data_IF_101766247187
#
_entry.id   IF_101766247187
#
_cell.length_a   1.000
_cell.length_b   1.000
_cell.length_c   1.000
_cell.angle_alpha   90.00
_cell.angle_beta   90.00
_cell.angle_gamma   90.00
#
_symmetry.space_group_name_H-M   'P 1'
#
loop_
_entity.id
_entity.type
_entity.pdbx_description
1 polymer ?
#
# COMPACT_ATOMS: atom_id res chain seq x y z
N UNK A 1 -35.15 -20.65 26.07
CA UNK A 1 -35.40 -22.10 24.62
C UNK A 1 -36.75 -22.11 24.52
N UNK A 2 -37.68 -21.96 23.34
CA UNK A 2 -38.66 -22.70 23.14
C UNK A 2 -38.37 -23.83 22.09
N UNK A 3 -39.25 -24.56 22.60
CA UNK A 3 -39.37 -25.73 21.87
C UNK A 3 -40.50 -26.17 21.27
N UNK A 4 -40.80 -26.23 19.81
CA UNK A 4 -41.69 -26.29 19.38
C UNK A 4 -41.59 -28.08 18.86
N UNK A 5 -42.51 -28.78 19.20
CA UNK A 5 -42.69 -30.31 19.29
C UNK A 5 -43.62 -30.89 18.40
N UNK A 6 -43.70 -31.20 17.23
CA UNK A 6 -44.65 -31.71 16.68
C UNK A 6 -44.92 -33.61 17.60
N UNK A 7 -45.66 -33.32 17.89
CA UNK A 7 -45.91 -35.12 19.19
C UNK A 7 -45.86 -36.22 17.92
N UNK A 8 -45.01 -36.65 17.58
CA UNK A 8 -45.40 -38.07 17.44
C UNK A 8 -46.21 -38.86 18.49
N UNK A 9 -47.15 -39.61 18.32
CA UNK A 9 -47.80 -40.44 19.47
C UNK A 9 -47.32 -41.99 19.78
N UNK A 10 -45.64 -41.93 19.70
CA UNK A 10 -44.97 -42.63 21.08
C UNK A 10 -44.28 -42.18 21.96
N UNK A 11 -44.98 -42.76 23.29
CA UNK A 11 -45.04 -42.96 24.18
C UNK A 11 -43.10 -42.44 24.88
N UNK A 12 -42.47 -43.41 24.14
CA UNK A 12 -40.50 -43.13 24.04
C UNK A 12 -39.79 -42.74 23.87
N UNK A 13 -40.15 -41.74 22.48
CA UNK A 13 -39.35 -41.20 21.71
C UNK A 13 -40.04 -39.46 21.58
N UNK A 14 -39.42 -38.47 21.88
CA UNK A 14 -38.85 -37.35 21.93
C UNK A 14 -38.63 -36.65 20.97
N UNK A 15 -38.92 -36.24 19.31
CA UNK A 15 -38.35 -35.56 18.09
C UNK A 15 -38.43 -34.09 18.75
N UNK A 16 -37.43 -33.72 18.58
CA UNK A 16 -37.25 -32.32 18.70
C UNK A 16 -36.98 -31.96 16.57
N UNK A 17 -38.03 -31.35 16.29
CA UNK A 17 -38.05 -30.98 14.78
C UNK A 17 -37.29 -29.46 14.57
N UNK A 18 -37.57 -28.67 15.85
CA UNK A 18 -37.02 -27.80 15.73
C UNK A 18 -36.44 -27.48 17.79
N UNK A 19 -35.76 -26.63 17.86
CA UNK A 19 -35.60 -25.60 18.52
C UNK A 19 -35.05 -24.32 18.46
N UNK A 20 -35.74 -22.73 19.07
CA UNK A 20 -35.28 -21.76 18.73
C UNK A 20 -34.52 -21.13 20.41
N UNK A 21 -33.15 -20.98 20.41
CA UNK A 21 -32.99 -20.17 21.23
C UNK A 21 -33.53 -18.44 21.64
N UNK A 22 -34.29 -18.10 21.87
CA UNK A 22 -34.61 -16.75 22.62
C UNK A 22 -33.87 -16.43 23.32
N UNK A 23 -32.83 -15.38 22.66
CA UNK A 23 -32.06 -14.63 23.89
C UNK A 23 -32.87 -12.93 23.54
N UNK A 24 -33.50 -12.91 24.77
CA UNK A 24 -34.39 -11.60 25.14
C UNK A 24 -32.82 -10.12 25.32
N UNK A 25 -32.16 -9.96 24.68
CA UNK A 25 -30.77 -9.08 24.66
C UNK A 25 -30.56 -8.29 24.38
N UNK A 26 -31.11 -6.96 24.06
CA UNK A 26 -31.05 -5.89 23.19
C UNK A 26 -29.99 -5.14 22.92
N UNK A 27 -28.60 -6.41 22.69
CA UNK A 27 -27.38 -5.80 22.20
C UNK A 27 -27.36 -5.76 20.88
N UNK A 28 -26.59 -4.21 20.91
CA UNK A 28 -26.97 -3.71 19.39
C UNK A 28 -24.66 -4.06 19.40
N UNK A 29 -24.62 -5.08 18.21
CA UNK A 29 -23.41 -4.90 17.75
C UNK A 29 -22.85 -3.89 16.89
N UNK A 30 -22.68 -2.94 17.72
CA UNK A 30 -22.02 -1.47 17.13
C UNK A 30 -20.60 -2.36 16.10
N UNK A 31 -20.51 -1.53 15.05
CA UNK A 31 -19.35 -1.99 14.57
C UNK A 31 -18.78 -3.13 13.76
N UNK A 32 -20.23 -4.44 14.50
CA UNK A 32 -19.79 -5.36 13.23
C UNK A 32 -21.04 -5.56 12.38
N UNK A 33 -20.45 -6.17 11.43
CA UNK A 33 -21.24 -6.85 10.39
C UNK A 33 -21.26 -8.58 10.05
N UNK A 34 -22.42 -8.70 9.86
CA UNK A 34 -22.60 -10.30 9.64
C UNK A 34 -23.60 -10.52 8.97
N UNK A 35 -23.56 -11.80 8.11
CA UNK A 35 -24.34 -12.52 6.80
C UNK A 35 -24.77 -14.16 7.55
N UNK A 36 -25.83 -13.95 7.74
CA UNK A 36 -26.76 -14.95 7.64
C UNK A 36 -26.95 -15.47 6.25
N UNK A 37 -26.53 -16.80 6.22
CA UNK A 37 -27.01 -17.61 4.74
C UNK A 37 -28.09 -19.15 5.28
N UNK A 38 -28.87 -19.04 4.60
CA UNK A 38 -29.79 -20.34 4.47
C UNK A 38 -29.95 -20.78 3.63
N UNK A 39 -29.03 -22.50 3.78
CA UNK A 39 -28.99 -23.27 2.76
C UNK A 39 -30.06 -24.65 2.74
N UNK A 40 -30.64 -24.86 1.56
CA UNK A 40 -31.65 -25.97 1.48
C UNK A 40 -30.76 -27.45 1.45
N UNK A 41 -30.81 -28.30 2.17
CA UNK A 41 -30.16 -29.44 2.27
C UNK A 41 -30.47 -30.62 0.93
N UNK A 42 -31.72 -30.15 0.11
CA UNK A 42 -32.08 -31.16 -0.46
C UNK A 42 -31.23 -30.62 -1.95
N UNK A 43 -31.00 -29.16 -2.03
CA UNK A 43 -30.67 -28.80 -3.00
C UNK A 43 -28.88 -28.64 -2.79
N UNK A 44 -28.48 -28.55 -1.81
CA UNK A 44 -26.99 -28.52 -1.44
C UNK A 44 -26.46 -30.23 -0.82
N UNK A 45 -25.37 -30.56 -0.88
CA UNK A 45 -25.04 -31.82 -0.50
C UNK A 45 -23.88 -31.43 0.65
N UNK A 46 -23.57 -30.15 0.72
CA UNK A 46 -22.66 -29.70 1.62
C UNK A 46 -22.69 -28.37 1.30
N UNK A 47 -21.95 -27.94 2.44
CA UNK A 47 -21.82 -26.36 2.34
C UNK A 47 -21.09 -25.67 1.29
N UNK A 48 -21.23 -24.81 0.34
CA UNK A 48 -20.46 -24.49 -0.99
C UNK A 48 -19.54 -23.46 -0.29
N UNK A 49 -18.27 -23.51 -0.89
CA UNK A 49 -16.93 -22.54 -0.46
C UNK A 49 -17.98 -21.27 -0.46
N UNK A 50 -18.06 -20.34 0.11
CA UNK A 50 -18.21 -19.00 -0.42
C UNK A 50 -17.28 -17.84 0.18
N UNK A 51 -17.23 -16.90 -0.98
CA UNK A 51 -16.02 -15.94 -0.97
C UNK A 51 -17.00 -14.64 -0.87
N UNK A 52 -16.54 -13.62 0.38
CA UNK A 52 -17.45 -12.36 0.22
C UNK A 52 -16.12 -11.02 -0.05
N UNK A 53 -16.80 -10.32 -0.85
CA UNK A 53 -16.31 -8.48 -1.29
C UNK A 53 -17.01 -7.77 -0.17
N UNK A 54 -15.73 -7.39 1.03
CA UNK A 54 -16.55 -6.71 1.88
C UNK A 54 -15.45 -5.26 1.82
N UNK A 55 -16.09 -4.03 1.93
CA UNK A 55 -15.17 -2.71 2.46
C UNK A 55 -14.43 -3.11 3.80
N UNK A 56 -13.05 -3.07 3.97
CA UNK A 56 -12.46 -3.37 5.43
C UNK A 56 -12.47 -1.82 6.23
N UNK A 57 -11.30 -1.93 6.89
CA UNK A 57 -11.82 -0.85 8.02
C UNK A 57 -11.85 0.60 7.14
N UNK A 58 -12.18 1.52 8.33
CA UNK A 58 -12.19 3.07 7.67
C UNK A 58 -11.18 3.86 8.28
N UNK A 59 -10.76 4.30 7.80
CA UNK A 59 -9.37 5.33 8.67
C UNK A 59 -9.29 6.64 8.06
N UNK A 60 -8.91 7.85 8.83
CA UNK A 60 -9.08 8.84 8.72
C UNK A 60 -8.31 9.06 7.30
N UNK A 61 -8.97 10.22 6.65
CA UNK A 61 -8.57 10.82 5.21
C UNK A 61 -7.96 12.76 5.66
N UNK A 62 -7.63 13.31 4.75
CA UNK A 62 -7.03 14.50 4.78
C UNK A 62 -8.23 15.44 5.09
N UNK A 63 -8.74 16.24 6.21
CA UNK A 63 -9.65 16.95 6.41
C UNK A 63 -10.08 18.24 5.32
N UNK A 64 -10.83 19.14 5.56
CA UNK A 64 -11.00 20.66 5.07
C UNK A 64 -10.04 21.40 4.93
N UNK A 65 -9.34 21.45 3.36
CA UNK A 65 -8.29 22.72 3.19
C UNK A 65 -8.02 23.88 3.95
N UNK A 66 -6.70 24.62 4.00
CA UNK A 66 -6.49 26.15 3.93
C UNK A 66 -7.18 26.88 2.94
N UNK A 67 -7.63 27.71 3.70
CA UNK A 67 -7.95 28.64 2.38
C UNK A 67 -9.53 28.36 1.70
N UNK A 68 -10.24 27.66 2.27
CA UNK A 68 -11.44 27.01 1.31
C UNK A 68 -11.14 26.36 -0.07
N UNK A 69 -9.53 25.43 0.29
CA UNK A 69 -9.49 24.98 -1.01
C UNK A 69 -10.26 23.65 -1.18
N UNK A 70 -11.46 23.50 -0.18
CA UNK A 70 -12.01 22.36 -0.44
C UNK A 70 -11.99 21.09 0.43
N UNK A 71 -12.74 20.22 0.52
CA UNK A 71 -12.31 18.98 0.95
C UNK A 71 -12.33 17.49 0.50
N UNK A 72 -10.90 16.62 0.38
CA UNK A 72 -11.16 15.95 -0.21
C UNK A 72 -12.24 14.68 0.20
N UNK A 73 -12.76 13.73 -1.24
CA UNK A 73 -13.63 12.94 -0.88
C UNK A 73 -13.49 11.68 -1.62
N UNK A 74 -13.70 10.63 -1.44
CA UNK A 74 -13.61 9.39 -1.72
C UNK A 74 -14.71 8.87 -2.79
N UNK A 75 -13.98 8.44 -3.99
CA UNK A 75 -14.77 7.37 -5.12
C UNK A 75 -15.01 5.70 -4.02
N UNK A 76 -16.35 5.74 -3.92
CA UNK A 76 -16.93 4.66 -3.36
C UNK A 76 -16.35 3.65 -3.84
N UNK A 77 -16.47 3.21 -5.21
CA UNK A 77 -16.77 1.82 -5.80
C UNK A 77 -14.77 1.58 -6.08
N UNK A 78 -14.20 2.64 -6.08
CA UNK A 78 -12.48 2.68 -5.96
C UNK A 78 -11.60 2.38 -4.61
N UNK A 79 -12.34 2.99 -3.31
CA UNK A 79 -11.71 3.61 -3.16
C UNK A 79 -10.73 4.80 -2.82
N UNK A 80 -10.89 5.50 -3.98
CA UNK A 80 -9.47 6.08 -4.47
C UNK A 80 -9.98 7.66 -3.72
N UNK A 81 -9.20 8.16 -2.87
CA UNK A 81 -9.25 9.87 -2.42
C UNK A 81 -9.23 10.81 -3.61
N UNK A 82 -10.45 11.12 -3.93
CA UNK A 82 -10.43 12.62 -4.83
C UNK A 82 -10.24 14.14 -3.94
N UNK A 83 -9.00 14.70 -4.62
CA UNK A 83 -8.02 15.79 -4.07
C UNK A 83 -9.00 16.70 -4.95
N UNK A 84 -9.44 18.09 -3.95
CA UNK A 84 -9.96 19.26 -5.23
C UNK A 84 -9.09 19.85 -5.69
N UNK A 85 -8.92 20.56 -6.91
CA UNK A 85 -8.13 21.38 -7.64
C UNK A 85 -7.44 22.33 -6.63
N UNK A 86 -6.17 22.33 -6.44
CA UNK A 86 -5.51 23.47 -5.73
C UNK A 86 -5.58 23.18 -3.90
N UNK A 87 -6.01 21.82 -3.50
CA UNK A 87 -6.05 21.85 -2.43
C UNK A 87 -4.98 21.74 -1.85
N UNK A 88 -4.47 22.50 -0.33
CA UNK A 88 -3.65 22.70 0.30
C UNK A 88 -4.40 21.85 1.75
N UNK A 89 -3.61 21.28 2.34
CA UNK A 89 -3.70 20.51 3.69
C UNK A 89 -3.61 21.60 4.76
N UNK A 90 -4.02 21.86 5.72
CA UNK A 90 -3.93 22.34 7.20
C UNK A 90 -3.74 21.75 8.48
N UNK A 91 -2.76 20.43 8.27
CA UNK A 91 -2.88 19.65 9.23
C UNK A 91 -4.06 19.01 10.04
N UNK A 92 -5.11 18.82 9.54
CA UNK A 92 -6.08 18.61 10.14
C UNK A 92 -6.22 17.42 9.51
N UNK A 93 -6.79 16.45 10.30
CA UNK A 93 -7.12 14.85 9.52
C UNK A 93 -9.00 15.23 9.61
N UNK A 94 -9.75 14.69 8.72
CA UNK A 94 -11.23 14.75 8.64
C UNK A 94 -11.38 13.05 8.73
N UNK A 95 -12.49 12.95 8.53
CA UNK A 95 -13.24 11.53 9.00
C UNK A 95 -13.14 10.69 8.67
N UNK A 96 -13.13 9.37 9.35
CA UNK A 96 -12.74 8.08 8.90
C UNK A 96 -13.88 7.55 8.04
N UNK A 97 -13.44 6.56 6.88
CA UNK A 97 -13.64 6.70 5.66
C UNK A 97 -13.16 5.35 5.29
N UNK A 98 -14.09 4.90 4.39
CA UNK A 98 -13.11 3.14 3.81
C UNK A 98 -12.57 3.88 2.47
N UNK A 99 -11.15 3.49 2.26
CA UNK A 99 -10.43 3.51 1.47
C UNK A 99 -9.42 2.72 1.07
N UNK A 100 -8.99 2.80 0.02
CA UNK A 100 -7.91 2.18 -0.66
C UNK A 100 -6.48 1.81 -0.90
N UNK A 101 -6.40 3.88 0.04
CA UNK A 101 -5.39 4.97 -0.12
C UNK A 101 -3.70 4.29 0.86
N UNK A 102 -3.04 3.96 0.12
CA UNK A 102 -1.77 3.19 0.97
C UNK A 102 -1.33 4.11 2.25
N UNK A 103 -1.01 5.47 1.85
CA UNK A 103 -0.22 6.03 3.00
C UNK A 103 -1.44 6.69 3.51
N UNK A 104 -3.00 6.38 3.61
CA UNK A 104 -3.86 6.78 4.70
C UNK A 104 -4.12 5.59 5.81
N UNK A 105 -3.66 4.47 5.07
CA UNK A 105 -3.70 2.68 5.76
C UNK A 105 -2.08 2.33 6.28
N UNK A 106 -1.24 3.56 5.61
CA UNK A 106 0.25 3.04 6.66
C UNK A 106 -0.18 3.98 7.89
N UNK A 107 -0.59 5.57 8.27
CA UNK A 107 -1.08 6.61 8.87
C UNK A 107 -1.78 5.87 9.73
N UNK A 108 -3.11 5.11 9.29
CA UNK A 108 -3.63 4.21 10.60
C UNK A 108 -2.96 3.48 11.31
N UNK A 109 -2.57 2.64 10.82
CA UNK A 109 -1.44 1.39 10.91
C UNK A 109 -0.49 2.10 12.15
N UNK A 110 0.07 3.28 11.95
CA UNK A 110 0.69 3.98 13.24
C UNK A 110 -0.03 4.43 14.48
N UNK A 111 -1.20 5.14 14.10
CA UNK A 111 -1.79 5.88 14.95
C UNK A 111 -3.12 5.08 15.80
N UNK A 112 -3.19 4.21 15.52
CA UNK A 112 -4.21 2.80 15.94
C UNK A 112 -3.99 2.48 16.92
N UNK A 113 -4.65 2.24 18.37
CA UNK A 113 -4.34 2.02 19.28
C UNK A 113 -4.59 0.33 19.66
N UNK A 114 -5.86 -0.15 18.89
CA UNK A 114 -6.51 -1.14 18.60
C UNK A 114 -5.46 -2.41 17.87
N UNK A 115 -5.39 -1.80 16.80
CA UNK A 115 -4.86 -3.06 16.08
C UNK A 115 -3.30 -2.64 15.32
N UNK A 116 -2.78 -1.35 15.85
CA UNK A 116 -1.64 -0.77 15.00
C UNK A 116 -0.80 -0.75 16.39
N UNK A 117 0.21 0.86 16.15
CA UNK A 117 1.30 1.25 17.17
C UNK A 117 1.01 2.80 17.66
N UNK A 118 -0.17 2.76 17.96
CA UNK A 118 -0.77 4.18 18.39
C UNK A 118 -0.56 4.38 19.98
N UNK A 119 -0.28 3.31 20.84
CA UNK A 119 -0.11 2.99 22.35
C UNK A 119 1.20 3.81 22.05
N UNK A 120 2.23 3.83 20.97
CA UNK A 120 3.70 4.56 21.12
C UNK A 120 3.61 5.69 20.19
N UNK A 121 3.01 5.70 19.13
CA UNK A 121 3.00 6.84 18.08
C UNK A 121 1.15 7.51 18.15
N UNK A 122 2.01 8.67 18.30
CA UNK A 122 0.61 9.43 18.02
C UNK A 122 0.93 10.45 16.75
N UNK A 123 -0.12 11.46 16.34
CA UNK A 123 -0.15 12.38 15.31
C UNK A 123 0.95 13.22 15.77
N UNK A 124 1.71 13.65 16.64
CA UNK A 124 2.34 14.64 16.67
C UNK A 124 3.88 14.12 16.58
N UNK A 125 4.00 12.20 16.63
CA UNK A 125 5.26 12.08 16.13
C UNK A 125 5.35 11.97 15.08
N UNK A 126 4.23 12.23 14.07
CA UNK A 126 4.18 12.44 12.48
C UNK A 126 3.96 13.57 11.67
N UNK A 127 4.90 13.16 10.75
CA UNK A 127 5.01 14.56 9.51
C UNK A 127 3.49 14.26 8.98
N UNK A 128 2.58 15.08 9.46
CA UNK A 128 1.25 14.73 8.48
C UNK A 128 1.43 14.89 7.17
N UNK A 129 1.72 16.23 7.02
CA UNK A 129 2.40 16.86 5.76
C UNK A 129 2.83 16.23 4.53
N UNK A 130 3.99 15.02 4.96
CA UNK A 130 4.59 13.97 4.18
C UNK A 130 3.14 12.65 3.34
N UNK A 131 2.54 12.64 4.96
CA UNK A 131 1.62 11.31 4.34
C UNK A 131 0.92 11.64 3.12
N UNK A 132 0.61 13.36 3.47
CA UNK A 132 -0.87 13.81 2.53
C UNK A 132 -0.26 13.99 1.12
N UNK A 133 1.21 13.97 1.13
CA UNK A 133 1.95 14.17 -0.21
C UNK A 133 1.95 13.12 -0.92
N UNK A 134 2.24 11.79 0.08
CA UNK A 134 2.08 10.84 -0.56
C UNK A 134 0.71 10.72 -0.95
N UNK A 135 -0.25 10.75 -0.23
CA UNK A 135 -1.51 10.41 -0.69
C UNK A 135 -2.18 11.13 -2.05
N UNK A 136 -1.72 12.29 -1.75
CA UNK A 136 -1.90 12.78 -3.54
C UNK A 136 -1.18 11.98 -4.17
N UNK A 137 -0.33 11.84 -4.43
CA UNK A 137 0.71 10.86 -5.61
C UNK A 137 0.25 9.72 -5.89
N UNK A 138 -0.03 9.02 -4.58
CA UNK A 138 -1.32 7.49 -4.40
C UNK A 138 -2.44 7.47 -5.67
N UNK A 139 -3.45 8.81 -5.07
CA UNK A 139 -4.53 8.75 -5.50
C UNK A 139 -4.67 9.62 -6.91
N UNK A 140 -3.36 10.00 -7.43
CA UNK A 140 -3.58 10.58 -8.98
C UNK A 140 -3.80 9.71 -9.90
N UNK A 141 -4.66 10.09 -11.07
CA UNK A 141 -5.15 8.66 -11.72
C UNK A 141 -4.10 8.87 -13.08
N UNK A 142 -3.57 7.33 -13.88
CA UNK A 142 -2.59 7.03 -14.23
C UNK A 142 -3.53 6.30 -15.26
N UNK A 143 -2.75 5.76 -16.54
CA UNK A 143 -3.18 4.54 -17.45
C UNK A 143 -2.67 3.45 -16.73
N UNK A 144 -3.73 2.56 -17.32
CA UNK A 144 -3.95 1.25 -16.80
C UNK A 144 -2.64 0.18 -17.71
N UNK A 145 -2.87 1.11 -18.54
CA UNK A 145 -1.82 -0.02 -19.78
C UNK A 145 -3.09 -1.01 -20.47
N UNK A 146 -4.80 -0.88 -20.49
CA UNK A 146 -5.05 -1.70 -20.78
C UNK A 146 -6.56 -0.88 -21.48
N UNK A 147 -6.50 0.74 -21.54
CA UNK A 147 -7.75 1.13 -21.72
C UNK A 147 -8.52 2.10 -20.89
N UNK A 148 -7.59 2.10 -19.30
CA UNK A 148 -8.69 2.15 -18.84
C UNK A 148 -7.36 3.75 -18.06
N UNK A 149 -8.10 4.17 -16.78
CA UNK A 149 -7.31 4.92 -15.70
C UNK A 149 -7.47 4.52 -14.32
N UNK A 150 -6.99 4.45 -13.70
CA UNK A 150 -6.86 4.33 -12.11
C UNK A 150 -5.87 4.55 -11.04
N UNK A 151 -6.47 4.25 -9.73
CA UNK A 151 -5.26 5.29 -9.16
C UNK A 151 -3.94 4.10 -9.11
N UNK A 152 -2.61 5.66 -9.02
CA UNK A 152 -1.41 5.39 -9.43
C UNK A 152 -1.19 4.14 -8.44
N UNK A 153 -1.25 3.89 -6.83
CA UNK A 153 -1.23 3.07 -6.16
C UNK A 153 -2.77 2.60 -5.39
N UNK A 154 -2.85 1.62 -5.14
CA UNK A 154 -4.15 1.13 -4.47
C UNK A 154 -3.52 0.37 -3.59
N UNK A 155 -4.21 -0.20 -2.15
CA UNK A 155 -3.83 -1.29 -1.34
C UNK A 155 -5.41 -2.11 -0.55
N UNK A 156 -5.28 -3.04 -1.02
CA UNK A 156 -6.52 -4.16 -0.40
C UNK A 156 -5.62 -4.95 0.18
N UNK A 157 -5.19 -5.19 1.35
CA UNK A 157 -5.01 -6.66 1.91
C UNK A 157 -5.83 -6.97 3.29
N UNK A 158 -6.08 -8.48 3.57
CA UNK A 158 -6.23 -8.93 4.61
C UNK A 158 -5.60 -9.36 5.55
N UNK A 159 -4.81 -8.98 6.19
CA UNK A 159 -3.49 -9.08 7.30
C UNK A 159 -4.65 -10.33 8.30
N UNK A 160 -4.45 -11.46 8.41
CA UNK A 160 -4.72 -12.42 9.15
C UNK A 160 -3.61 -13.40 9.97
N UNK A 161 -2.36 -12.80 10.04
CA UNK A 161 -1.35 -13.55 10.63
C UNK A 161 -0.23 -12.56 11.33
N UNK A 162 -0.29 -12.58 12.55
CA UNK A 162 0.60 -11.76 13.00
C UNK A 162 2.44 -11.71 12.46
N UNK A 163 2.84 -10.82 11.53
CA UNK A 163 4.08 -10.26 10.91
C UNK A 163 4.65 -9.27 12.21
N UNK A 164 5.85 -9.55 12.05
CA UNK A 164 6.73 -8.27 12.69
C UNK A 164 6.45 -6.88 12.10
N UNK A 165 6.38 -6.04 12.99
CA UNK A 165 6.08 -4.54 12.82
C UNK A 165 6.99 -3.94 11.66
N UNK A 166 7.83 -4.26 11.81
CA UNK A 166 9.08 -3.68 11.04
C UNK A 166 8.53 -4.01 8.97
N UNK A 167 8.22 -5.33 9.23
CA UNK A 167 8.28 -5.82 7.58
C UNK A 167 6.47 -5.26 7.26
N UNK A 168 5.74 -5.35 8.08
CA UNK A 168 3.98 -4.96 7.65
C UNK A 168 4.28 -2.95 6.62
N UNK A 169 5.41 -2.36 7.80
CA UNK A 169 5.18 -0.48 8.00
C UNK A 169 6.52 -1.06 6.20
N UNK A 170 7.42 -1.90 5.88
CA UNK A 170 7.89 -1.81 4.90
C UNK A 170 7.36 -2.22 3.31
N UNK A 171 6.58 -3.57 4.04
CA UNK A 171 5.59 -4.02 3.20
C UNK A 171 4.86 -2.72 2.41
N UNK A 172 4.08 -2.19 2.74
CA UNK A 172 2.91 -1.31 2.98
C UNK A 172 3.71 0.23 2.43
N UNK A 173 4.54 0.58 2.98
CA UNK A 173 5.21 1.59 2.08
C UNK A 173 6.21 1.17 0.97
N UNK A 174 6.21 -0.28 1.06
CA UNK A 174 6.42 -0.75 -0.99
C UNK A 174 5.79 -0.16 -1.49
N UNK A 175 4.36 -0.51 -1.37
CA UNK A 175 3.19 -0.23 -2.01
C UNK A 175 3.59 0.77 -2.66
N UNK A 176 3.36 1.96 -2.36
CA UNK A 176 3.53 3.44 -3.18
C UNK A 176 4.97 4.07 -3.20
N UNK A 177 6.19 3.03 -3.03
CA UNK A 177 7.35 3.08 -3.58
C UNK A 177 7.95 4.37 -2.14
N UNK A 178 7.53 4.33 -1.15
CA UNK A 178 8.05 5.41 -0.18
C UNK A 178 9.05 4.65 1.00
N UNK A 179 9.50 5.69 1.02
CA UNK A 179 10.31 5.08 2.80
C UNK A 179 9.91 5.56 3.92
N UNK A 180 9.69 5.05 4.90
CA UNK A 180 9.48 5.81 6.49
C UNK A 180 10.97 5.83 6.66
N UNK A 181 11.22 7.36 7.41
CA UNK A 181 12.08 7.72 7.90
C UNK A 181 11.90 8.77 9.15
N UNK A 182 12.85 8.17 9.92
CA UNK A 182 12.66 9.21 11.53
C UNK A 182 13.73 10.11 11.52
N UNK A 183 13.05 11.65 11.41
CA UNK A 183 13.92 12.42 11.37
C UNK A 183 13.37 13.64 12.04
N UNK A 184 14.62 14.86 12.82
CA UNK A 184 14.08 15.40 13.70
C UNK A 184 12.82 15.31 14.61
N UNK A 185 12.42 14.26 15.38
CA UNK A 185 11.90 13.65 15.95
C UNK A 185 10.52 13.40 15.95
N UNK A 186 10.14 13.46 14.45
CA UNK A 186 9.06 12.49 13.63
C UNK A 186 9.49 11.73 12.41
N UNK A 187 8.12 11.25 12.36
CA UNK A 187 8.40 10.28 11.39
C UNK A 187 7.84 10.70 9.82
N UNK A 188 8.45 10.70 8.80
CA UNK A 188 8.53 10.89 7.79
C UNK A 188 8.17 10.03 6.81
N UNK A 189 7.47 9.92 5.50
CA UNK A 189 7.52 9.55 4.31
C UNK A 189 8.31 10.02 3.51
N UNK A 190 9.02 9.77 2.51
CA UNK A 190 10.13 9.65 1.68
C UNK A 190 9.20 9.02 -0.18
N UNK A 191 8.36 9.54 -0.77
CA UNK A 191 8.56 9.50 -1.92
C UNK A 191 9.09 9.83 -3.11
N UNK A 192 8.88 8.17 -3.52
CA UNK A 192 9.99 8.25 -4.72
C UNK A 192 9.35 8.46 -6.01
N UNK A 193 9.47 9.44 -6.56
CA UNK A 193 8.54 10.26 -7.35
C UNK A 193 9.46 11.73 -8.11
N UNK A 194 9.71 11.67 -9.10
CA UNK A 194 10.26 13.30 -9.93
C UNK A 194 10.32 14.03 -9.22
N UNK A 195 11.40 14.83 -8.95
CA UNK A 195 11.52 15.94 -7.43
C UNK A 195 13.18 16.60 -9.06
N UNK A 196 13.19 17.92 -8.45
CA UNK A 196 14.16 18.74 -8.74
C UNK A 196 15.40 18.27 -7.42
N UNK A 197 16.94 18.26 -7.99
CA UNK A 197 17.96 17.95 -7.02
C UNK A 197 17.57 19.02 -5.44
N UNK A 198 17.82 18.63 -5.10
CA UNK A 198 17.64 19.35 -3.53
C UNK A 198 19.40 19.87 -3.06
N UNK A 199 20.41 19.54 -3.61
CA UNK A 199 21.96 19.72 -3.34
C UNK A 199 22.52 19.51 -4.61
N UNK A 200 23.50 20.36 -4.91
CA UNK A 200 24.51 19.16 -5.78
C UNK A 200 26.24 19.26 -5.24
N UNK A 201 26.41 18.22 -5.01
CA UNK A 201 27.11 17.94 -4.42
C UNK A 201 28.91 17.56 -5.82
N UNK A 202 30.30 18.21 -5.55
CA UNK A 202 31.43 18.27 -6.26
C UNK A 202 32.37 18.39 -5.79
N UNK A 203 33.60 18.33 -6.35
CA UNK A 203 35.03 18.01 -5.56
C UNK A 203 35.43 19.25 -4.31
N UNK A 204 34.54 20.20 -4.94
CA UNK A 204 35.22 21.49 -3.67
C UNK A 204 33.57 21.25 -2.37
N UNK A 205 33.31 20.15 -2.55
CA UNK A 205 32.54 20.29 -1.14
C UNK A 205 31.89 18.84 -0.83
N UNK A 206 32.85 17.50 -0.89
CA UNK A 206 33.13 16.58 -0.56
C UNK A 206 34.59 16.52 -0.10
N UNK A 207 34.77 15.26 0.61
CA UNK A 207 36.40 15.56 0.99
C UNK A 207 37.43 14.63 0.64
N UNK A 208 38.28 14.86 0.49
CA UNK A 208 39.51 14.75 -0.37
C UNK A 208 39.65 13.15 -1.00
N UNK A 209 38.52 12.35 -0.45
CA UNK A 209 38.65 10.84 -0.96
C UNK A 209 37.70 10.90 -2.11
N UNK A 210 36.95 12.15 -2.23
CA UNK A 210 36.52 12.14 -3.91
C UNK A 210 35.12 10.83 -3.79
N UNK A 211 34.83 11.02 -4.71
CA UNK A 211 33.66 9.95 -5.29
C UNK A 211 33.70 8.54 -5.59
N UNK A 212 33.43 7.45 -4.65
CA UNK A 212 33.53 6.26 -5.39
C UNK A 212 32.50 5.74 -5.52
N UNK A 213 32.68 5.08 -6.71
CA UNK A 213 32.14 4.39 -7.61
C UNK A 213 32.14 2.47 -7.41
N UNK A 214 30.73 2.11 -7.23
CA UNK A 214 30.44 0.86 -7.10
C UNK A 214 29.30 0.27 -8.18
N UNK A 215 29.67 -0.81 -9.04
CA UNK A 215 28.10 -1.26 -9.31
C UNK A 215 27.79 -2.94 -9.50
N UNK A 216 26.40 -3.22 -9.82
CA UNK A 216 26.21 -4.01 -10.16
C UNK A 216 26.00 -4.74 -10.65
N UNK A 217 26.57 -6.37 -11.06
CA UNK A 217 26.88 -6.99 -11.28
C UNK A 217 25.97 -7.36 -12.91
N UNK A 218 26.02 -7.20 -14.07
CA UNK A 218 25.19 -7.21 -15.61
C UNK A 218 24.71 -9.23 -15.33
N UNK A 219 25.34 -9.93 -14.47
CA UNK A 219 24.90 -11.17 -14.57
C UNK A 219 23.38 -11.43 -13.78
N UNK A 220 23.40 -10.38 -12.82
CA UNK A 220 21.96 -10.44 -11.73
C UNK A 220 20.89 -9.53 -12.21
N UNK A 221 21.28 -8.68 -13.25
CA UNK A 221 20.09 -8.30 -14.11
C UNK A 221 18.68 -9.14 -14.66
N UNK A 222 17.76 -8.76 -14.16
CA UNK A 222 16.45 -9.88 -15.30
C UNK A 222 16.51 -8.80 -15.98
N UNK A 223 15.37 -9.89 -17.18
CA UNK A 223 15.04 -9.46 -17.72
C UNK A 223 13.81 -9.48 -18.07
N UNK A 224 13.08 -10.09 -17.07
CA UNK A 224 11.42 -10.70 -17.23
C UNK A 224 11.13 -10.54 -16.03
N UNK A 225 9.76 -10.02 -15.35
CA UNK A 225 9.24 -9.91 -13.99
C UNK A 225 7.97 -10.29 -14.30
N UNK A 226 7.59 -11.59 -13.39
CA UNK A 226 6.27 -11.96 -13.56
C UNK A 226 6.06 -11.41 -11.59
N UNK A 227 5.11 -10.59 -11.72
CA UNK A 227 4.36 -10.56 -10.78
C UNK A 227 3.11 -10.85 -10.14
N UNK A 228 3.19 -11.49 -9.08
CA UNK A 228 1.99 -12.09 -8.40
C UNK A 228 1.49 -10.96 -8.07
N UNK A 229 -0.33 -10.67 -8.42
CA UNK A 229 -1.60 -10.01 -7.72
C UNK A 229 -2.65 -10.89 -7.10
N UNK A 230 -3.66 -9.93 -6.46
CA UNK A 230 -4.89 -11.13 -6.56
C UNK A 230 -5.96 -10.19 -7.45
N UNK A 231 -6.84 -10.99 -8.29
CA UNK A 231 -7.40 -10.61 -9.51
C UNK A 231 -8.60 -10.10 -8.63
N UNK A 232 -9.31 -9.32 -8.90
CA UNK A 232 -11.05 -9.34 -8.32
C UNK A 232 -11.68 -9.70 -9.33
N UNK A 233 -11.69 -9.82 -10.47
CA UNK A 233 -12.75 -10.65 -11.00
C UNK A 233 -13.10 -11.86 -10.87
N UNK A 234 -11.66 -12.27 -11.06
CA UNK A 234 -11.72 -14.51 -10.85
C UNK A 234 -11.43 -14.56 -9.35
N UNK A 235 -11.33 -13.48 -8.39
CA UNK A 235 -10.91 -13.62 -7.07
C UNK A 235 -9.96 -14.60 -6.86
N UNK A 236 -9.17 -14.58 -7.49
CA UNK A 236 -7.87 -15.65 -7.23
C UNK A 236 -6.46 -14.76 -7.71
N UNK A 237 -5.30 -15.77 -7.04
CA UNK A 237 -3.56 -15.01 -7.54
C UNK A 237 -3.37 -15.12 -9.04
N UNK A 238 -3.31 -14.34 -9.56
CA UNK A 238 -3.48 -14.11 -11.36
C UNK A 238 -1.66 -13.72 -11.18
N UNK A 239 -0.97 -13.83 -12.47
CA UNK A 239 0.30 -12.80 -12.64
C UNK A 239 0.32 -12.47 -14.08
N UNK A 240 1.12 -11.27 -13.54
CA UNK A 240 1.22 -10.05 -14.79
C UNK A 240 3.07 -10.15 -15.39
N UNK A 241 3.20 -10.90 -16.64
CA UNK A 241 4.52 -10.69 -16.45
C UNK A 241 5.35 -9.11 -17.81
N UNK A 242 6.06 -8.87 -17.29
CA UNK A 242 6.66 -7.48 -18.15
C UNK A 242 7.89 -7.84 -18.42
N UNK A 243 8.19 -7.72 -19.73
CA UNK A 243 9.58 -8.38 -20.25
C UNK A 243 10.26 -7.18 -20.84
N UNK A 244 11.43 -7.23 -20.85
CA UNK A 244 12.53 -6.04 -21.41
C UNK A 244 13.03 -6.92 -22.93
N UNK A 245 12.21 -6.86 -24.26
CA UNK A 245 12.36 -7.59 -25.48
C UNK A 245 14.16 -6.85 -25.79
N UNK A 246 14.59 -5.84 -25.43
CA UNK A 246 15.91 -5.42 -26.00
C UNK A 246 16.58 -5.94 -24.67
N UNK A 247 16.81 -5.82 -23.56
CA UNK A 247 17.58 -6.60 -22.66
C UNK A 247 17.54 -8.39 -22.39
N UNK A 248 16.46 -9.01 -23.71
CA UNK A 248 16.34 -10.72 -23.67
C UNK A 248 17.20 -11.00 -24.69
N UNK A 249 17.05 -10.35 -25.57
CA UNK A 249 17.51 -10.08 -27.19
C UNK A 249 19.29 -10.22 -26.40
N UNK A 250 19.90 -9.23 -25.64
CA UNK A 250 21.37 -9.45 -25.29
C UNK A 250 21.73 -10.35 -24.38
N UNK A 251 21.21 -10.81 -23.30
CA UNK A 251 21.54 -10.92 -22.09
C UNK A 251 20.77 -12.62 -21.90
N UNK A 252 19.55 -13.10 -22.59
CA UNK A 252 18.59 -14.05 -22.46
C UNK A 252 17.51 -13.81 -21.31
N UNK A 253 16.58 -14.54 -21.03
CA UNK A 253 15.93 -14.48 -20.31
C UNK A 253 16.17 -14.98 -19.08
N UNK A 254 16.24 -13.92 -18.20
CA UNK A 254 16.08 -14.27 -16.83
C UNK A 254 15.10 -13.54 -16.03
N UNK A 255 14.02 -14.45 -15.19
CA UNK A 255 12.87 -14.31 -14.83
C UNK A 255 13.00 -14.22 -13.56
N UNK A 256 12.64 -12.78 -12.92
CA UNK A 256 12.00 -12.69 -11.07
C UNK A 256 10.75 -12.84 -10.99
N UNK A 257 10.64 -13.58 -9.75
CA UNK A 257 9.12 -13.26 -9.11
C UNK A 257 9.29 -12.78 -7.93
N UNK A 258 7.61 -11.21 -8.15
CA UNK A 258 7.63 -10.58 -7.19
C UNK A 258 5.98 -10.59 -6.50
N UNK A 259 6.02 -10.70 -5.48
CA UNK A 259 4.87 -10.36 -5.03
C UNK A 259 4.35 -9.20 -4.78
N UNK A 260 3.15 -8.67 -5.25
CA UNK A 260 2.49 -7.36 -5.33
C UNK A 260 1.65 -7.20 -4.04
N UNK A 261 2.29 -6.92 -2.33
CA UNK A 261 1.34 -6.69 -1.53
C UNK A 261 0.44 -5.94 -1.49
N UNK A 262 -1.00 -6.66 -0.99
CA UNK A 262 -2.16 -5.64 -1.42
C UNK A 262 -2.74 -5.17 -2.95
N UNK A 263 -1.86 -5.27 -3.98
CA UNK A 263 -2.08 -5.12 -5.54
C UNK A 263 -3.15 -6.17 -6.12
N UNK A 264 -4.55 -5.45 -6.54
CA UNK A 264 -6.29 -6.06 -6.59
C UNK A 264 -5.78 -5.61 -8.67
N UNK A 265 -5.04 -4.55 -8.80
CA UNK A 265 -5.12 -4.21 -10.00
C UNK A 265 -3.66 -4.41 -10.66
N UNK A 266 -4.16 -5.42 -11.99
CA UNK A 266 -3.25 -5.73 -12.87
C UNK A 266 -2.30 -4.59 -13.59
N UNK A 267 -2.74 -3.42 -13.81
CA UNK A 267 -2.48 -2.27 -14.30
C UNK A 267 -1.71 -1.76 -13.09
N UNK A 268 -1.72 -2.43 -11.69
CA UNK A 268 -0.94 -1.66 -10.83
C UNK A 268 0.53 -2.69 -10.63
N UNK A 269 0.44 -3.95 -11.03
CA UNK A 269 1.04 -4.89 -11.06
C UNK A 269 1.97 -4.85 -12.37
N UNK A 270 1.85 -4.15 -13.49
CA UNK A 270 2.32 -4.15 -14.70
C UNK A 270 3.34 -3.09 -14.33
N UNK A 271 3.08 -2.15 -13.92
CA UNK A 271 3.67 -0.62 -13.32
C UNK A 271 4.76 -1.41 -12.77
N UNK A 272 4.55 -2.07 -11.48
CA UNK A 272 5.56 -2.44 -10.88
C UNK A 272 6.44 -3.65 -11.27
N UNK A 273 6.39 -4.15 -12.20
CA UNK A 273 7.16 -5.12 -12.93
C UNK A 273 8.05 -3.86 -14.10
N UNK A 274 7.13 -3.36 -14.32
CA UNK A 274 8.36 -2.27 -15.09
C UNK A 274 9.46 -1.08 -14.58
N UNK A 275 8.91 -0.99 -13.33
CA UNK A 275 9.61 0.02 -12.42
C UNK A 275 10.81 -1.41 -12.13
N UNK A 276 10.26 -2.22 -11.60
CA UNK A 276 11.57 -3.24 -10.85
C UNK A 276 12.42 -3.12 -12.41
N UNK A 277 12.34 -3.75 -13.60
CA UNK A 277 12.77 -3.30 -14.46
C UNK A 277 13.68 -2.41 -14.76
N UNK A 278 13.45 -1.26 -14.62
CA UNK A 278 13.61 0.04 -15.36
C UNK A 278 15.16 0.28 -13.89
N UNK A 279 14.48 0.32 -12.86
CA UNK A 279 15.60 0.33 -11.55
C UNK A 279 17.15 -0.87 -11.80
N UNK A 280 16.95 -2.20 -12.57
CA UNK A 280 17.61 -2.80 -12.14
C UNK A 280 18.32 -2.67 -13.69
N UNK A 281 18.14 -2.02 -14.75
CA UNK A 281 19.11 -1.72 -15.91
C UNK A 281 19.71 -0.28 -16.02
N UNK A 282 18.94 0.70 -15.33
CA UNK A 282 19.14 2.10 -15.32
C UNK A 282 20.13 2.74 -14.02
N UNK A 283 19.88 2.15 -12.97
CA UNK A 283 19.85 2.42 -11.27
C UNK A 283 21.16 1.59 -11.35
N UNK A 284 22.24 0.89 -11.86
CA UNK A 284 23.05 0.26 -11.70
C UNK A 284 23.96 0.38 -11.01
N UNK A 285 24.44 2.02 -10.28
CA UNK A 285 25.66 2.45 -9.68
C UNK A 285 25.20 2.88 -8.59
N UNK A 286 26.17 2.53 -7.90
CA UNK A 286 26.25 3.22 -6.26
C UNK A 286 27.40 4.65 -6.15
N UNK A 287 27.19 5.08 -5.63
CA UNK A 287 28.39 6.07 -5.65
C UNK A 287 27.96 6.84 -3.96
N UNK A 288 29.62 6.15 -3.42
CA UNK A 288 29.93 6.70 -1.97
C UNK A 288 30.57 7.86 -1.85
N UNK A 289 30.58 9.13 -0.97
CA UNK A 289 31.28 9.61 -0.93
C UNK A 289 31.20 10.41 0.79
N UNK A 290 32.07 11.14 1.14
CA UNK A 290 31.86 11.35 2.17
C UNK A 290 31.71 13.40 2.31
N UNK A 291 30.85 13.80 3.04
CA UNK A 291 30.86 15.48 2.77
C UNK A 291 30.92 16.21 4.25
N UNK A 292 30.88 17.27 4.33
CA UNK A 292 30.83 18.27 5.67
C UNK A 292 29.51 18.25 6.38
N UNK A 293 29.47 18.42 7.31
CA UNK A 293 28.31 17.97 8.29
C UNK A 293 27.25 19.64 7.80
N UNK A 294 27.63 20.69 7.27
CA UNK A 294 26.66 21.51 6.62
C UNK A 294 25.30 20.51 5.38
N UNK A 295 26.09 19.62 4.49
CA UNK A 295 25.39 19.18 3.99
C UNK A 295 24.44 18.43 4.27
N UNK A 296 24.60 17.75 5.45
CA UNK A 296 23.54 17.35 6.44
C UNK A 296 22.30 17.92 6.87
N UNK A 297 22.86 19.11 6.83
CA UNK A 297 21.51 20.26 7.39
C UNK A 297 20.67 19.92 6.09
N UNK A 298 20.98 19.89 4.99
CA UNK A 298 19.89 20.39 4.05
C UNK A 298 19.59 18.95 3.09
N UNK A 299 20.59 18.31 2.96
CA UNK A 299 19.98 16.76 2.54
C UNK A 299 19.43 15.88 3.46
N UNK A 300 18.10 15.29 3.84
CA UNK A 300 17.69 14.12 4.00
C UNK A 300 17.54 13.01 3.72
N UNK A 301 18.24 11.64 3.73
CA UNK A 301 17.54 10.46 3.06
C UNK A 301 16.46 10.66 2.68
N UNK A 302 16.55 9.76 0.90
CA UNK A 302 15.33 10.11 0.16
C UNK A 302 15.21 11.67 -0.67
N UNK A 303 16.14 12.34 -0.53
CA UNK A 303 16.53 13.23 -1.55
C UNK A 303 17.50 13.11 -2.25
N UNK A 304 16.73 13.45 -3.77
CA UNK A 304 17.45 13.86 -4.90
C UNK A 304 18.57 14.48 -4.78
N UNK A 305 19.79 14.39 -5.54
CA UNK A 305 20.92 15.11 -5.49
C UNK A 305 21.73 15.08 -6.41
N UNK A 306 22.47 16.33 -6.95
CA UNK A 306 23.18 16.05 -8.03
C UNK A 306 24.38 15.49 -8.10
N UNK A 307 25.26 14.91 -9.03
CA UNK A 307 26.77 14.82 -8.81
C UNK A 307 27.56 15.38 -10.01
N UNK A 308 28.69 16.10 -9.69
CA UNK A 308 29.24 17.04 -10.50
C UNK A 308 30.51 16.51 -10.49
N UNK A 309 31.31 14.88 -10.96
CA UNK A 309 32.52 14.32 -10.72
C UNK A 309 33.27 14.69 -12.36
N UNK A 310 33.80 15.30 -12.47
CA UNK A 310 34.65 15.76 -13.63
C UNK A 310 35.53 14.78 -13.94
N UNK A 311 35.95 13.95 -13.03
CA UNK A 311 36.36 12.58 -13.69
C UNK A 311 35.80 11.66 -14.50
N UNK A 312 34.57 11.40 -14.40
CA UNK A 312 33.70 10.43 -14.72
C UNK A 312 32.18 11.27 -15.36
N UNK A 313 31.53 11.83 -14.10
CA UNK A 313 29.89 12.51 -14.47
C UNK A 313 30.67 13.66 -14.66
N UNK A 314 30.11 14.07 -16.57
CA UNK A 314 29.80 15.61 -16.84
C UNK A 314 30.91 15.48 -18.53
N UNK A 315 31.67 14.51 -18.51
CA UNK A 315 31.74 14.01 -20.43
C UNK A 315 31.08 13.94 -21.16
#
# INVERSE_FOLDING_TARGET
ITADSTSSSTINAFQWTSFTEVIDDSSTYANSAYNAIRLDSQQFSSIPTRKFRIRGIKVRIPGAGASSSGTPTVDTATGRIIYPTGYIFNGVMGAAVWTSCPAMILLDLLTNTRYGFGDHITDSNLDLFSFVTASKYANTLVDDGFGSQEARFSCNVNIQTSSEAFDLINELSGVMRCMPIFSAGSINITQDSPKDASYLFNLSNVTSEGFNYSGSSLKQRHTAVAVSYFNMDSQEIDFEVVEDTTAQSKFGIITKQVKAFGCTSRGQAARLGRAILFAEQNESELVSFSTSIDAGAVVRPGAIIDINDPVRAGV
#
